data_IF_965518691428
#
_entry.id   IF_965518691428
#
_cell.length_a   1.000
_cell.length_b   1.000
_cell.length_c   1.000
_cell.angle_alpha   90.00
_cell.angle_beta   90.00
_cell.angle_gamma   90.00
#
_symmetry.space_group_name_H-M   'P 1'
#
loop_
_entity.id
_entity.type
_entity.pdbx_description
1 polymer ?
#
# COMPACT_ATOMS: atom_id res chain seq x y z
N UNK A 1 -1.38 7.78 -6.46
CA UNK A 1 -1.00 6.34 -7.59
C UNK A 1 -0.23 6.24 -7.81
N UNK A 2 1.51 5.40 -8.27
CA UNK A 2 2.55 5.44 -8.85
C UNK A 2 2.42 6.35 -10.36
N UNK A 3 3.11 7.58 -10.66
CA UNK A 3 3.08 8.01 -11.85
C UNK A 3 4.54 7.63 -12.26
N UNK A 4 5.22 6.92 -11.61
CA UNK A 4 6.69 6.80 -11.81
C UNK A 4 6.67 5.45 -13.38
N UNK A 5 7.17 5.89 -14.58
CA UNK A 5 7.52 4.91 -15.86
C UNK A 5 8.68 4.28 -16.35
N UNK A 6 9.91 4.85 -15.45
CA UNK A 6 11.07 4.05 -15.97
C UNK A 6 11.82 3.86 -14.60
N UNK A 7 11.78 4.41 -13.24
CA UNK A 7 13.07 4.02 -12.18
C UNK A 7 12.12 3.21 -11.37
N UNK A 8 12.56 1.90 -10.55
CA UNK A 8 12.85 1.08 -9.36
C UNK A 8 13.56 2.23 -8.58
N UNK A 9 12.27 2.06 -7.49
CA UNK A 9 13.05 2.68 -6.33
C UNK A 9 12.83 1.61 -5.14
N UNK A 10 14.19 1.84 -4.39
CA UNK A 10 14.23 1.41 -3.38
C UNK A 10 14.23 1.81 -2.01
N UNK A 11 13.21 1.69 -1.38
CA UNK A 11 13.00 2.50 -0.17
C UNK A 11 12.84 1.82 0.94
N UNK A 12 13.99 1.56 1.62
CA UNK A 12 13.96 0.88 3.03
C UNK A 12 12.65 1.37 4.03
N UNK A 13 12.14 0.36 5.05
CA UNK A 13 11.12 0.79 5.97
C UNK A 13 11.84 2.17 7.07
N UNK A 14 10.90 2.72 7.33
CA UNK A 14 11.89 3.89 7.96
C UNK A 14 11.18 5.22 8.16
N UNK A 15 11.47 6.50 7.98
CA UNK A 15 11.08 7.91 8.09
C UNK A 15 10.13 7.66 6.95
N UNK A 16 11.00 7.62 5.88
CA UNK A 16 10.68 7.51 4.32
C UNK A 16 9.92 6.71 3.98
N UNK A 17 9.50 5.46 4.28
CA UNK A 17 8.25 4.65 4.30
C UNK A 17 7.83 3.72 5.62
N UNK A 18 6.78 4.46 6.02
CA UNK A 18 6.71 4.27 7.16
C UNK A 18 4.97 4.25 7.48
N UNK A 19 4.19 3.32 7.99
CA UNK A 19 3.09 2.88 8.24
C UNK A 19 2.44 3.28 9.71
N UNK A 20 1.51 4.08 10.16
CA UNK A 20 1.05 4.50 11.27
C UNK A 20 -0.60 4.06 11.46
N UNK A 21 -0.72 3.79 13.05
CA UNK A 21 -0.21 3.66 13.91
C UNK A 21 0.74 2.67 14.52
N UNK A 22 0.17 1.13 13.48
CA UNK A 22 1.01 -0.23 14.35
C UNK A 22 2.67 -0.19 13.74
N UNK A 23 3.37 0.92 13.44
CA UNK A 23 4.86 0.67 13.57
C UNK A 23 5.22 0.56 12.18
N UNK A 24 6.52 0.66 11.96
CA UNK A 24 6.97 1.26 10.39
C UNK A 24 6.90 -0.11 9.76
N UNK A 25 6.94 -1.31 10.20
CA UNK A 25 6.85 -2.33 9.07
C UNK A 25 5.04 -3.05 9.69
N UNK A 26 4.62 -3.10 7.96
CA UNK A 26 3.80 -3.50 8.38
C UNK A 26 3.59 -4.70 6.96
N UNK A 27 4.35 -4.88 6.69
CA UNK A 27 4.66 -5.68 5.24
C UNK A 27 4.23 -4.89 3.94
N UNK A 28 4.74 -3.80 3.67
CA UNK A 28 4.32 -3.00 2.91
C UNK A 28 5.62 -2.74 1.64
N UNK A 29 5.62 -2.52 0.23
CA UNK A 29 6.97 -2.66 -0.29
C UNK A 29 7.89 -1.58 0.00
N UNK A 30 9.13 -2.39 0.06
CA UNK A 30 10.43 -1.44 -0.43
C UNK A 30 11.01 -1.63 -1.50
N UNK A 31 10.80 -2.16 -2.23
CA UNK A 31 10.85 -2.18 -3.67
C UNK A 31 9.52 -2.06 -4.64
N UNK A 32 10.01 -0.02 -5.55
CA UNK A 32 8.58 0.07 -6.03
C UNK A 32 9.41 0.09 -7.60
N UNK A 33 8.41 -1.05 -8.28
CA UNK A 33 8.95 -1.39 -9.80
C UNK A 33 7.93 -0.07 -10.35
N UNK A 34 8.20 0.11 -11.58
CA UNK A 34 7.72 1.22 -12.73
C UNK A 34 6.25 0.57 -12.90
N UNK A 35 5.51 1.63 -13.33
CA UNK A 35 4.15 1.40 -13.58
C UNK A 35 2.92 1.52 -12.14
N UNK A 36 1.69 0.86 -12.80
CA UNK A 36 0.49 0.86 -11.56
C UNK A 36 0.44 -0.51 -11.42
N UNK A 37 1.08 -0.81 -10.28
CA UNK A 37 1.14 -2.01 -9.60
C UNK A 37 -0.22 -2.16 -8.02
N UNK A 38 -1.45 -2.50 -8.47
CA UNK A 38 -2.40 -2.85 -7.55
C UNK A 38 -2.15 -3.74 -6.80
N UNK A 39 -2.52 -4.08 -5.11
CA UNK A 39 -2.75 -4.63 -3.90
C UNK A 39 -1.28 -5.33 -3.74
N UNK A 40 -0.36 -4.66 -3.96
CA UNK A 40 0.62 -5.28 -3.55
C UNK A 40 1.27 -5.01 -2.28
N UNK A 41 0.19 -5.02 -0.95
CA UNK A 41 0.49 -5.46 0.17
C UNK A 41 -1.02 -5.51 0.76
N UNK A 42 -1.28 -5.99 2.03
CA UNK A 42 -2.36 -5.52 3.01
C UNK A 42 -2.17 -5.42 4.39
N UNK A 43 -2.92 -4.69 5.00
CA UNK A 43 -2.08 -4.45 6.61
C UNK A 43 -3.44 -4.86 7.59
N UNK A 44 -2.89 -5.71 8.26
CA UNK A 44 -3.67 -6.70 9.33
C UNK A 44 -3.93 -4.96 10.70
N UNK A 45 -5.26 -5.20 10.71
CA UNK A 45 -5.30 -4.08 12.01
C UNK A 45 -6.35 -5.07 12.95
N UNK A 46 -6.20 -4.94 14.32
CA UNK A 46 -6.70 -5.39 15.42
C UNK A 46 -8.67 -5.44 15.16
N UNK A 47 -9.79 -6.34 15.55
CA UNK A 47 -10.46 -6.63 16.02
C UNK A 47 -11.44 -5.39 16.39
N UNK A 48 -10.85 -4.50 17.18
CA UNK A 48 -11.83 -3.71 17.85
C UNK A 48 -10.90 -2.21 16.94
N UNK A 49 -10.12 -2.34 16.24
CA UNK A 49 -9.53 -1.12 14.81
C UNK A 49 -10.82 0.12 14.95
N UNK A 50 -12.55 -0.11 14.61
CA UNK A 50 -13.38 0.87 14.77
C UNK A 50 -13.14 1.40 13.28
N UNK A 51 -13.43 2.86 13.68
CA UNK A 51 -13.13 4.06 12.90
C UNK A 51 -11.79 4.76 12.82
N UNK A 52 -10.88 3.39 12.91
CA UNK A 52 -9.45 4.34 12.64
C UNK A 52 -8.72 4.09 11.57
N UNK A 53 -7.62 5.11 11.19
CA UNK A 53 -7.18 4.85 9.69
C UNK A 53 -6.02 4.48 9.83
N UNK A 54 -5.31 3.73 8.95
CA UNK A 54 -3.84 3.42 8.50
C UNK A 54 -3.62 4.45 7.52
N UNK A 55 -2.49 4.71 8.26
CA UNK A 55 -1.88 6.08 6.68
C UNK A 55 -0.46 5.35 6.84
N UNK A 56 -0.05 5.16 5.28
CA UNK A 56 0.98 4.98 4.75
C UNK A 56 1.55 6.48 3.98
N UNK A 57 2.96 6.61 4.94
CA UNK A 57 3.63 7.68 4.24
C UNK A 57 5.13 6.94 3.12
N UNK A 58 5.00 7.80 2.17
CA UNK A 58 6.28 7.15 1.44
C UNK A 58 7.16 8.37 0.87
N UNK A 59 8.17 8.89 1.04
CA UNK A 59 9.23 10.04 0.99
C UNK A 59 10.35 9.62 -0.33
N UNK A 60 9.79 9.60 -1.63
CA UNK A 60 11.17 9.54 -3.04
C UNK A 60 11.49 11.05 -3.39
N UNK A 61 12.59 11.24 -3.91
CA UNK A 61 13.06 12.43 -4.14
C UNK A 61 12.68 13.77 -3.90
N UNK A 62 12.11 13.88 -2.48
CA UNK A 62 12.03 14.60 -1.47
C UNK A 62 10.76 15.37 -2.19
N UNK A 63 9.79 14.39 -2.90
CA UNK A 63 8.40 14.19 -2.58
C UNK A 63 7.76 13.35 -1.80
N UNK A 64 6.99 13.54 -0.78
CA UNK A 64 6.29 12.94 0.40
C UNK A 64 5.10 12.58 -0.69
N UNK A 65 4.17 11.33 -0.67
CA UNK A 65 3.20 10.76 -0.85
C UNK A 65 2.62 10.05 0.23
N UNK A 66 1.19 10.28 0.23
CA UNK A 66 0.35 9.39 1.14
C UNK A 66 -1.27 8.76 0.61
N UNK A 67 -1.14 7.40 1.79
CA UNK A 67 -2.41 6.63 1.22
C UNK A 67 -2.77 6.62 2.37
N UNK A 68 -4.31 6.82 2.68
CA UNK A 68 -5.45 6.47 3.60
C UNK A 68 -6.10 5.23 3.38
N UNK A 69 -6.39 4.14 4.38
CA UNK A 69 -6.79 3.16 4.48
C UNK A 69 -7.98 2.93 5.94
N UNK A 70 -9.18 2.58 5.97
CA UNK A 70 -10.07 2.06 6.69
C UNK A 70 -10.64 1.77 6.78
N UNK A 71 -11.55 0.70 7.70
CA UNK A 71 -12.31 -0.10 7.66
C UNK A 71 -13.63 0.39 7.48
N UNK A 72 -13.96 1.53 6.57
CA UNK A 72 -14.98 2.40 7.30
C UNK A 72 -15.77 1.54 6.00
N UNK A 73 -17.15 1.67 5.69
CA UNK A 73 -17.92 0.89 4.98
C UNK A 73 -18.08 1.59 3.55
N UNK A 74 -17.46 2.78 3.23
CA UNK A 74 -17.76 3.92 2.65
C UNK A 74 -16.28 4.13 1.47
N UNK A 75 -15.40 3.63 2.25
CA UNK A 75 -13.61 2.82 1.40
C UNK A 75 -13.50 1.45 1.32
N UNK A 76 -14.72 0.73 1.70
CA UNK A 76 -14.38 -0.28 0.80
C UNK A 76 -14.27 -0.52 -0.48
N UNK A 77 -13.07 -0.98 -1.08
CA UNK A 77 -12.86 -1.63 -2.20
C UNK A 77 -13.30 -3.26 -2.56
N UNK A 78 -14.64 -3.31 -3.01
CA UNK A 78 -15.09 -4.91 -2.99
C UNK A 78 -13.85 -5.49 -3.91
N UNK A 79 -14.07 -6.67 -3.41
CA UNK A 79 -13.18 -7.76 -4.14
C UNK A 79 -13.34 -8.32 -5.03
N UNK A 80 -14.48 -8.35 -5.74
CA UNK A 80 -14.59 -7.89 -7.12
C UNK A 80 -13.84 -7.00 -8.07
N UNK A 81 -13.72 -5.66 -7.78
CA UNK A 81 -13.06 -4.64 -8.09
C UNK A 81 -11.10 -5.01 -7.80
N UNK A 82 -11.32 -5.85 -7.15
CA UNK A 82 -9.91 -6.21 -6.97
C UNK A 82 -9.39 -7.16 -7.71
N UNK A 83 -10.49 -8.55 -8.00
CA UNK A 83 -9.75 -9.51 -8.87
C UNK A 83 -10.23 -9.13 -10.24
N UNK A 84 -10.39 -7.88 -10.40
CA UNK A 84 -10.77 -7.28 -12.10
C UNK A 84 -9.84 -6.43 -12.27
N UNK A 85 -8.85 -6.08 -11.29
CA UNK A 85 -8.20 -4.88 -11.95
C UNK A 85 -6.38 -6.33 -11.16
N UNK A 86 -6.37 -6.99 -11.19
CA UNK A 86 -5.11 -7.81 -10.74
C UNK A 86 -5.60 -9.00 -11.64
N UNK A 87 -6.15 -8.77 -13.05
CA UNK A 87 -6.04 -9.24 -13.72
C UNK A 87 -4.44 -10.37 -13.93
N UNK A 88 -4.00 -11.53 -13.98
CA UNK A 88 -3.44 -12.29 -14.04
C UNK A 88 -1.97 -12.06 -13.68
N UNK A 89 -1.98 -13.21 -12.71
CA UNK A 89 -0.50 -13.81 -12.72
C UNK A 89 -0.87 -14.92 -11.68
N UNK A 90 -1.22 -16.25 -12.01
CA UNK A 90 -0.95 -17.51 -11.16
C UNK A 90 0.40 -17.66 -11.18
N UNK A 91 0.77 -17.83 -9.95
CA UNK A 91 2.16 -18.96 -9.65
C UNK A 91 2.10 -19.90 -8.64
N UNK A 92 1.65 -20.76 -9.15
CA UNK A 92 1.68 -22.13 -8.62
C UNK A 92 3.13 -22.32 -8.60
N UNK A 93 3.51 -23.12 -7.35
CA UNK A 93 4.86 -23.72 -6.92
C UNK A 93 5.65 -24.44 -8.46
#
# INVERSE_FOLDING_TARGET
MNSNWEEELNVPIGPDNNIEPAGPDQGQPTHFLPRRNLFVFEVRVPNDFGDKEVVWTLTTHGQTERAYASLRTDYLVDKQTIGTKGGSQSWSC
#
